data_IF_384793586405
#
_entry.id   IF_384793586405
#
_cell.length_a   1.000
_cell.length_b   1.000
_cell.length_c   1.000
_cell.angle_alpha   90.00
_cell.angle_beta   90.00
_cell.angle_gamma   90.00
#
_symmetry.space_group_name_H-M   'P 1'
#
loop_
_entity.id
_entity.type
_entity.pdbx_description
1 polymer ?
#
# COMPACT_ATOMS: atom_id res chain seq x y z
N UNK A 1 -23.53 19.97 -6.85
CA UNK A 1 -23.39 18.66 -7.16
C UNK A 1 -23.96 17.99 -5.83
N UNK A 2 -24.69 17.22 -6.35
CA UNK A 2 -25.24 16.36 -4.78
C UNK A 2 -24.84 15.68 -3.81
N UNK A 3 -24.75 14.98 -3.05
CA UNK A 3 -23.90 14.11 -2.02
C UNK A 3 -23.89 13.00 -2.97
N UNK A 4 -24.61 11.99 -3.72
CA UNK A 4 -23.99 11.28 -4.36
C UNK A 4 -23.36 11.63 -5.04
N UNK A 5 -23.62 12.40 -6.01
CA UNK A 5 -22.42 12.88 -7.14
C UNK A 5 -21.12 12.92 -6.80
N UNK A 6 -21.30 13.83 -5.51
CA UNK A 6 -19.52 13.63 -4.76
C UNK A 6 -18.96 12.36 -4.09
N UNK A 7 -19.99 11.49 -3.88
CA UNK A 7 -19.23 10.41 -3.69
C UNK A 7 -18.63 9.67 -4.95
N UNK A 8 -19.27 9.49 -6.08
CA UNK A 8 -18.86 8.98 -7.07
C UNK A 8 -17.51 9.97 -7.75
N UNK A 9 -17.86 10.99 -7.59
CA UNK A 9 -16.42 11.98 -8.22
C UNK A 9 -15.56 11.67 -7.20
N UNK A 10 -15.31 11.40 -6.13
CA UNK A 10 -14.19 11.24 -4.90
C UNK A 10 -13.84 9.35 -5.81
N UNK A 11 -14.47 8.70 -5.95
CA UNK A 11 -14.22 7.14 -5.44
C UNK A 11 -13.47 7.17 -7.24
N UNK A 12 -14.01 7.64 -7.94
CA UNK A 12 -13.62 7.89 -9.77
C UNK A 12 -12.07 8.31 -9.84
N UNK A 13 -12.37 9.33 -8.91
CA UNK A 13 -10.74 10.36 -8.80
C UNK A 13 -9.80 9.33 -7.73
N UNK A 14 -9.92 8.26 -6.54
CA UNK A 14 -8.86 7.76 -6.06
C UNK A 14 -8.85 6.30 -6.83
N UNK A 15 -9.84 6.34 -7.54
CA UNK A 15 -9.39 4.89 -8.86
C UNK A 15 -9.04 5.17 -9.54
N UNK A 16 -8.56 6.43 -9.98
CA UNK A 16 -8.01 6.55 -11.33
C UNK A 16 -6.54 6.81 -11.02
N UNK A 17 -6.30 7.82 -9.61
CA UNK A 17 -4.89 7.82 -9.04
C UNK A 17 -4.22 6.67 -8.25
N UNK A 18 -5.08 5.71 -7.46
CA UNK A 18 -4.59 4.32 -7.34
C UNK A 18 -4.17 3.63 -8.76
N UNK A 19 -4.93 3.65 -9.98
CA UNK A 19 -3.98 3.19 -11.55
C UNK A 19 -3.11 3.77 -12.01
N UNK A 20 -3.16 4.87 -11.87
CA UNK A 20 -1.94 6.15 -12.33
C UNK A 20 -0.79 5.96 -11.62
N UNK A 21 -0.60 5.59 -10.39
CA UNK A 21 0.54 5.92 -9.77
C UNK A 21 2.01 4.77 -9.81
N UNK A 22 2.90 5.03 -9.56
CA UNK A 22 4.03 3.88 -10.10
C UNK A 22 4.33 3.25 -8.53
N UNK A 23 4.12 4.32 -7.13
CA UNK A 23 4.10 3.45 -5.83
C UNK A 23 3.15 3.44 -5.49
N UNK A 24 1.96 2.60 -5.03
CA UNK A 24 0.87 2.93 -3.87
C UNK A 24 1.99 2.53 -2.37
N UNK A 25 1.81 4.06 -1.90
CA UNK A 25 2.20 3.08 -0.09
C UNK A 25 0.72 3.71 1.08
N UNK A 26 0.77 2.49 1.75
CA UNK A 26 -0.18 2.38 2.85
C UNK A 26 0.69 2.42 4.08
N UNK A 27 0.47 3.85 4.95
CA UNK A 27 0.38 4.20 6.02
C UNK A 27 -0.52 3.07 6.75
N UNK A 28 0.39 2.08 7.52
CA UNK A 28 -0.03 1.16 8.11
C UNK A 28 -0.47 1.57 9.47
N UNK A 29 -1.01 2.70 10.28
CA UNK A 29 -1.14 3.01 11.70
C UNK A 29 -1.91 2.98 12.39
N UNK A 30 -2.13 2.82 13.82
CA UNK A 30 -2.71 1.98 14.80
C UNK A 30 -2.81 0.43 14.61
N UNK A 31 -3.56 -0.26 15.34
CA UNK A 31 -3.78 -1.50 15.40
C UNK A 31 -4.70 -2.27 14.59
N UNK A 32 -5.75 -1.49 13.87
CA UNK A 32 -6.63 -2.17 12.91
C UNK A 32 -6.60 -0.80 11.94
N UNK A 33 -5.84 -1.37 10.23
CA UNK A 33 -5.51 -0.85 9.15
C UNK A 33 -7.15 0.14 8.71
N UNK A 34 -7.09 0.78 8.21
CA UNK A 34 -8.19 1.74 7.66
C UNK A 34 -9.16 0.85 6.27
N UNK A 35 -10.44 0.52 6.67
CA UNK A 35 -11.11 -0.64 5.68
C UNK A 35 -11.10 0.36 4.42
N UNK A 36 -10.74 1.53 4.06
CA UNK A 36 -10.40 2.20 2.45
C UNK A 36 -9.86 1.81 2.00
N UNK A 37 -8.77 2.12 2.67
CA UNK A 37 -7.28 1.91 2.39
C UNK A 37 -6.73 0.23 2.20
N UNK A 38 -7.74 -0.91 2.64
CA UNK A 38 -7.83 -1.88 2.35
C UNK A 38 -8.11 -2.17 1.14
N UNK A 39 -9.16 -1.46 0.77
CA UNK A 39 -9.99 -1.61 -0.52
C UNK A 39 -8.97 -1.31 -1.55
N UNK A 40 -8.32 -0.12 -1.65
CA UNK A 40 -7.50 0.58 -2.22
C UNK A 40 -6.22 -0.37 -2.58
N UNK A 41 -5.58 -0.83 -1.65
CA UNK A 41 -4.80 -1.92 -1.75
C UNK A 41 -5.12 -3.13 -2.17
N UNK A 42 -6.60 -3.82 -2.71
CA UNK A 42 -6.30 -4.48 -3.25
C UNK A 42 -6.68 -4.43 -4.45
N UNK A 43 -7.20 -3.22 -4.93
CA UNK A 43 -7.10 -3.07 -6.60
C UNK A 43 -6.17 -2.42 -6.55
N UNK A 44 -5.46 -2.05 -6.29
CA UNK A 44 -3.67 -1.80 -6.52
C UNK A 44 -2.76 -3.17 -6.73
N UNK A 45 -3.09 -3.94 -6.02
CA UNK A 45 -2.95 -5.85 -6.18
C UNK A 45 -2.80 -6.46 -7.78
N UNK A 46 -4.76 -6.20 -7.52
CA UNK A 46 -5.06 -6.98 -8.64
C UNK A 46 -5.37 -6.25 -10.13
N UNK A 47 -4.51 -4.81 -10.31
CA UNK A 47 -4.08 -4.07 -11.06
C UNK A 47 -2.96 -4.14 -11.85
N UNK A 48 -2.00 -4.27 -10.65
CA UNK A 48 -0.89 -5.01 -10.95
C UNK A 48 -0.65 -6.56 -11.52
N UNK A 49 -1.48 -7.17 -10.95
CA UNK A 49 -1.26 -8.37 -11.35
C UNK A 49 -1.63 -8.93 -12.72
N UNK A 50 -3.20 -8.18 -13.28
CA UNK A 50 -3.65 -8.14 -14.08
C UNK A 50 -3.18 -7.67 -15.22
N UNK A 51 -2.53 -6.59 -15.59
CA UNK A 51 -1.56 -5.58 -15.92
C UNK A 51 -0.70 -5.93 -16.12
N UNK A 52 0.52 -7.08 -15.31
CA UNK A 52 1.67 -7.36 -14.95
C UNK A 52 2.59 -6.02 -15.10
N UNK A 53 2.17 -5.14 -14.23
CA UNK A 53 2.68 -3.86 -14.30
C UNK A 53 3.76 -3.25 -13.37
N UNK A 54 4.51 -2.62 -13.46
CA UNK A 54 5.78 -2.28 -12.11
C UNK A 54 5.53 -1.59 -11.01
N UNK A 55 4.27 -1.89 -10.55
CA UNK A 55 3.93 -1.16 -9.71
C UNK A 55 4.30 -1.27 -8.45
N UNK A 56 5.13 -0.62 -7.65
CA UNK A 56 5.43 -0.83 -6.42
C UNK A 56 4.69 -0.71 -5.58
N UNK A 57 4.34 -1.43 -4.35
CA UNK A 57 3.16 -1.55 -3.74
C UNK A 57 3.66 -1.26 -1.92
N UNK A 58 4.24 -0.80 -1.44
CA UNK A 58 4.32 -0.57 -0.40
C UNK A 58 3.90 -0.28 0.76
N UNK A 59 4.20 -0.58 2.11
CA UNK A 59 4.04 -0.43 3.88
C UNK A 59 4.39 0.29 4.25
N UNK A 60 4.19 1.07 5.69
CA UNK A 60 4.82 1.73 6.90
C UNK A 60 4.42 1.43 8.12
N UNK A 61 4.69 0.72 8.51
CA UNK A 61 4.14 0.57 9.98
C UNK A 61 4.63 1.33 10.93
N UNK A 62 3.56 2.33 11.61
CA UNK A 62 4.00 2.85 12.56
C UNK A 62 3.92 2.80 13.96
N UNK A 63 2.70 1.87 14.34
CA UNK A 63 2.64 1.45 15.61
C UNK A 63 2.98 -0.52 15.48
N UNK A 64 4.21 -0.60 15.71
CA UNK A 64 4.48 -2.06 16.14
C UNK A 64 3.71 -2.75 16.95
N UNK A 65 2.66 -2.31 18.14
CA UNK A 65 1.97 -2.35 18.85
C UNK A 65 1.20 -3.35 18.58
N UNK A 66 0.88 -3.83 17.18
CA UNK A 66 -0.05 -4.28 16.58
C UNK A 66 -0.90 -5.90 17.52
N UNK A 67 -1.70 -5.80 17.41
CA UNK A 67 -2.61 -6.85 18.14
C UNK A 67 -2.35 -7.74 19.11
N UNK A 68 -1.67 -8.42 18.83
CA UNK A 68 -0.90 -9.45 19.51
C UNK A 68 0.28 -9.37 19.51
N UNK A 69 1.57 -9.84 20.78
CA UNK A 69 3.22 -11.01 20.30
C UNK A 69 2.93 -11.63 19.75
N UNK A 70 3.27 -11.01 18.07
CA UNK A 70 3.34 -12.63 17.41
C UNK A 70 2.47 -12.40 16.16
N UNK A 71 1.63 -12.07 16.42
CA UNK A 71 0.55 -11.99 15.26
C UNK A 71 0.70 -11.35 14.06
N UNK A 72 1.10 -11.77 13.14
CA UNK A 72 1.82 -10.97 11.66
C UNK A 72 -0.02 -10.56 11.39
N UNK A 73 0.45 -9.60 10.44
CA UNK A 73 -0.19 -8.37 9.76
C UNK A 73 -1.38 -9.54 8.97
N UNK A 74 -2.41 -9.03 8.92
CA UNK A 74 -3.28 -9.75 7.90
C UNK A 74 -2.97 -10.20 6.56
N UNK A 75 -2.95 -11.55 6.48
CA UNK A 75 -2.70 -12.05 4.91
C UNK A 75 -2.66 -10.70 3.62
N UNK A 76 -4.01 -10.69 4.09
CA UNK A 76 -4.88 -9.77 2.31
C UNK A 76 -4.11 -8.54 3.02
N UNK A 77 -3.60 -8.24 3.79
CA UNK A 77 -2.97 -6.82 4.22
C UNK A 77 -1.01 -7.23 3.64
N UNK A 78 -1.14 -8.04 4.24
CA UNK A 78 0.88 -8.57 4.26
C UNK A 78 1.35 -9.10 2.65
N UNK A 79 0.31 -10.08 2.29
CA UNK A 79 1.46 -10.42 0.66
C UNK A 79 0.83 -9.69 -0.05
N UNK A 80 -0.15 -8.82 -0.47
CA UNK A 80 -0.44 -7.12 -1.73
C UNK A 80 0.84 -6.86 -1.52
N UNK A 81 1.49 -6.36 -0.48
CA UNK A 81 2.94 -5.44 -0.19
C UNK A 81 3.81 -5.92 -0.15
N UNK A 82 4.94 -5.47 -1.58
CA UNK A 82 6.08 -5.75 -1.80
C UNK A 82 6.69 -5.63 -0.39
N UNK A 83 6.47 -4.89 0.29
CA UNK A 83 7.73 -4.43 1.63
C UNK A 83 6.98 -3.78 2.45
N UNK A 84 7.28 -3.93 3.79
CA UNK A 84 6.47 -2.98 5.19
C UNK A 84 7.40 -2.39 5.58
N UNK A 85 8.27 -0.97 5.87
CA UNK A 85 8.95 -0.65 6.39
C UNK A 85 8.99 -0.16 8.05
N UNK A 86 9.26 -0.72 8.65
CA UNK A 86 8.75 -0.79 10.33
C UNK A 86 9.46 1.04 10.40
N UNK A 87 9.82 1.79 9.84
CA UNK A 87 9.98 3.14 10.03
C UNK A 87 10.23 3.36 8.78
N UNK A 88 10.78 4.95 9.47
CA UNK A 88 10.43 6.34 8.23
C UNK A 88 11.98 5.84 7.98
N UNK A 89 12.86 6.06 8.33
CA UNK A 89 14.41 5.98 7.63
C UNK A 89 14.49 4.77 6.54
N UNK A 90 14.10 3.42 7.32
CA UNK A 90 14.33 2.42 6.10
C UNK A 90 13.31 2.49 4.99
N UNK A 91 12.39 3.31 5.19
CA UNK A 91 11.12 3.52 4.00
C UNK A 91 12.05 4.26 3.15
N UNK A 92 12.32 5.41 3.21
CA UNK A 92 13.38 6.45 2.62
C UNK A 92 14.60 5.24 1.82
N UNK A 93 15.29 4.71 2.69
CA UNK A 93 16.56 3.89 2.26
C UNK A 93 16.05 2.96 0.97
N UNK A 94 14.68 2.52 1.36
CA UNK A 94 13.88 1.08 0.28
C UNK A 94 13.48 2.00 -0.99
N UNK A 95 13.17 3.76 -0.85
CA UNK A 95 12.44 4.17 -2.05
C UNK A 95 13.68 4.71 -2.75
N UNK A 96 14.53 5.51 -2.28
CA UNK A 96 15.62 5.64 -2.49
C UNK A 96 16.60 4.19 -4.01
N UNK A 97 16.87 3.17 -3.28
CA UNK A 97 17.25 1.80 -3.89
C UNK A 97 16.14 1.58 -5.18
N UNK A 98 15.32 1.62 -4.92
CA UNK A 98 14.18 1.60 -6.09
C UNK A 98 13.92 2.52 -6.99
N UNK A 99 14.55 3.56 -6.75
CA UNK A 99 14.13 4.62 -8.01
C UNK A 99 15.71 4.48 -8.14
N UNK A 100 16.91 3.77 -8.27
CA UNK A 100 18.31 3.59 -8.41
C UNK A 100 17.90 2.51 -9.25
N UNK A 101 17.34 1.63 -8.72
CA UNK A 101 17.47 0.07 -9.66
C UNK A 101 16.45 -0.31 -10.58
N UNK A 102 14.99 0.38 -10.20
CA UNK A 102 13.80 0.12 -10.88
C UNK A 102 13.58 -1.57 -9.86
N UNK A 103 13.62 -1.94 -8.94
CA UNK A 103 13.82 -3.33 -8.67
C UNK A 103 13.92 -3.81 -7.21
N UNK A 104 12.97 -3.76 -6.12
CA UNK A 104 13.19 -4.23 -4.94
C UNK A 104 13.42 -5.71 -5.09
N UNK A 105 15.14 -5.70 -4.55
CA UNK A 105 15.91 -7.15 -3.81
C UNK A 105 15.60 -7.12 -2.86
N UNK A 106 15.04 -7.53 -1.96
CA UNK A 106 15.02 -7.66 -0.41
C UNK A 106 15.40 -9.47 -0.05
N UNK A 107 16.79 -9.56 0.50
CA UNK A 107 17.13 -10.65 0.64
C UNK A 107 16.22 -11.07 1.96
N UNK A 108 15.54 -12.27 2.07
CA UNK A 108 14.72 -12.29 2.90
C UNK A 108 15.71 -13.37 3.93
#
# INVERSE_FOLDING_TARGET
MTPDERRQALFHLDKQQIFACDIFFFLLDGRVPDEGACAELGMAYYQKELQNCKKLLIGLQTDSRAVFLGSKLNPMLRVPLDYIAPEEEILLHVLQLYHATGTLTLQW
#
